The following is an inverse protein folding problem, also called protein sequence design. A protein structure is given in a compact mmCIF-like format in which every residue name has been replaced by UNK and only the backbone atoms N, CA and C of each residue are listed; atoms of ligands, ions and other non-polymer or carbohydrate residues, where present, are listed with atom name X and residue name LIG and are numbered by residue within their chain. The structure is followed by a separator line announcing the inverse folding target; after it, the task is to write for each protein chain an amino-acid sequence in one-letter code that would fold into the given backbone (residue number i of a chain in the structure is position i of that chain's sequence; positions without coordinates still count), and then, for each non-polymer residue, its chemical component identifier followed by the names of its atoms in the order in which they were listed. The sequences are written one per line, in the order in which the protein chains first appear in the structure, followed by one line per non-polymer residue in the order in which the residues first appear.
data_IF_676098369738
#
_entry.id   IF_676098369738
#
_cell.length_a   1.000
_cell.length_b   1.000
_cell.length_c   1.000
_cell.angle_alpha   90.00
_cell.angle_beta   90.00
_cell.angle_gamma   90.00
#
_symmetry.space_group_name_H-M   'P 1'
#
loop_
_entity.id
_entity.type
_entity.pdbx_description
1 polymer ?
#
# COMPACT_ATOMS: atom_id res chain seq x y z
N UNK A 1 -20.82 1.44 -17.93
CA UNK A 1 -19.65 1.72 -17.28
C UNK A 1 -19.97 3.64 -17.71
N UNK A 2 -20.77 4.23 -16.89
CA UNK A 2 -20.70 5.76 -17.53
C UNK A 2 -21.73 6.57 -16.58
N UNK A 3 -21.46 6.26 -15.17
CA UNK A 3 -22.31 6.95 -13.99
C UNK A 3 -21.43 7.87 -13.00
N UNK A 4 -20.35 7.94 -13.39
CA UNK A 4 -19.23 8.32 -11.59
C UNK A 4 -18.86 9.97 -12.02
N UNK A 5 -19.47 10.06 -13.13
CA UNK A 5 -18.50 11.55 -13.25
C UNK A 5 -18.72 12.72 -12.55
N UNK A 6 -20.53 12.63 -12.19
CA UNK A 6 -20.67 13.76 -11.56
C UNK A 6 -20.06 14.15 -10.15
N UNK A 7 -19.55 13.43 -9.50
CA UNK A 7 -19.38 13.60 -7.84
C UNK A 7 -17.79 13.67 -7.34
N UNK A 8 -16.88 13.68 -8.48
CA UNK A 8 -15.35 13.64 -8.26
C UNK A 8 -14.66 14.36 -8.99
N UNK A 9 -13.32 15.29 -8.13
CA UNK A 9 -12.98 16.17 -8.82
C UNK A 9 -11.32 15.80 -9.39
N UNK A 10 -11.08 15.51 -10.77
CA UNK A 10 -10.19 15.37 -10.79
C UNK A 10 -8.96 16.41 -11.29
N UNK A 11 -7.63 16.38 -11.23
CA UNK A 11 -6.65 17.24 -11.58
C UNK A 11 -5.26 16.11 -11.90
N UNK A 12 -4.93 16.94 -13.35
CA UNK A 12 -3.53 16.41 -13.12
C UNK A 12 -2.73 17.12 -12.86
N UNK A 13 -1.29 16.98 -11.96
CA UNK A 13 -0.22 18.02 -12.07
C UNK A 13 0.76 17.71 -13.02
N UNK A 14 1.43 19.18 -12.70
CA UNK A 14 2.74 19.13 -14.37
C UNK A 14 3.40 18.01 -14.24
N UNK A 15 3.73 17.40 -13.47
CA UNK A 15 4.69 16.02 -13.05
C UNK A 15 4.13 14.78 -13.53
N UNK A 16 2.42 14.65 -14.15
CA UNK A 16 2.11 13.69 -14.64
C UNK A 16 0.84 13.33 -13.00
N UNK A 17 1.52 13.46 -12.07
CA UNK A 17 0.50 13.15 -10.67
C UNK A 17 -0.91 13.21 -10.92
N UNK A 18 -1.61 12.07 -10.79
CA UNK A 18 -3.29 12.63 -11.11
C UNK A 18 -4.03 12.39 -9.28
N UNK A 19 -4.69 13.20 -9.19
CA UNK A 19 -5.29 13.83 -8.19
C UNK A 19 -6.83 13.21 -8.29
N UNK A 20 -7.35 12.46 -7.55
CA UNK A 20 -9.27 12.30 -7.83
C UNK A 20 -9.31 12.55 -5.67
N UNK A 21 -10.41 13.40 -6.55
CA UNK A 21 -11.08 14.03 -4.94
C UNK A 21 -13.00 13.73 -4.96
N UNK A 22 -12.92 12.90 -4.37
CA UNK A 22 -14.42 12.91 -3.66
C UNK A 22 -14.59 13.45 -2.28
N UNK A 23 -15.91 14.87 -2.72
CA UNK A 23 -15.75 15.62 -1.48
C UNK A 23 -17.34 14.73 -1.10
N UNK A 24 -17.40 14.64 1.27
CA UNK A 24 -17.75 13.73 1.44
C UNK A 24 -18.62 14.64 2.58
N UNK A 25 -19.86 14.64 3.26
CA UNK A 25 -20.15 15.30 4.42
C UNK A 25 -19.61 14.54 5.71
N UNK A 26 -19.21 13.35 5.50
CA UNK A 26 -18.35 12.10 6.50
C UNK A 26 -17.46 13.08 7.34
N UNK A 27 -17.44 13.06 8.65
CA UNK A 27 -16.11 13.07 9.90
C UNK A 27 -14.67 12.64 9.42
N UNK A 28 -15.26 11.13 9.12
CA UNK A 28 -13.68 10.35 8.59
C UNK A 28 -13.81 10.61 7.13
N UNK A 29 -12.21 10.49 6.78
CA UNK A 29 -11.73 11.09 5.60
C UNK A 29 -10.46 9.68 4.85
N UNK A 30 -10.80 9.02 3.68
CA UNK A 30 -9.89 8.25 3.29
C UNK A 30 -8.77 9.39 2.42
N UNK A 31 -7.67 8.97 2.70
CA UNK A 31 -6.91 9.35 1.63
C UNK A 31 -5.49 8.23 1.10
N UNK A 32 -5.00 7.98 0.08
CA UNK A 32 -4.07 7.28 0.11
C UNK A 32 -3.64 7.46 -1.06
N UNK A 33 -2.17 7.01 -1.76
CA UNK A 33 -1.85 6.81 -3.05
C UNK A 33 -2.40 5.88 -3.84
N UNK A 34 -2.39 5.49 -4.74
CA UNK A 34 -2.85 4.03 -5.99
C UNK A 34 -1.49 4.24 -7.16
N UNK A 35 -0.75 3.04 -6.63
CA UNK A 35 0.49 3.00 -7.82
C UNK A 35 -0.01 2.17 -8.12
N UNK A 36 0.17 2.19 -9.92
CA UNK A 36 -0.40 1.42 -11.20
C UNK A 36 1.07 0.20 -11.34
N UNK A 37 1.45 -0.11 -10.52
CA UNK A 37 1.83 -1.41 -10.52
C UNK A 37 2.07 -2.46 -9.34
N UNK A 38 1.85 -3.28 -9.99
CA UNK A 38 1.57 -4.98 -8.93
C UNK A 38 2.59 -5.90 -8.79
N UNK A 39 2.13 -7.01 -9.07
CA UNK A 39 3.24 -8.29 -8.72
C UNK A 39 3.42 -8.84 -10.69
N UNK A 40 2.24 -8.43 -11.06
CA UNK A 40 2.32 -8.85 -12.78
C UNK A 40 3.65 -8.34 -13.25
N UNK A 41 3.75 -6.43 -12.67
CA UNK A 41 5.13 -5.91 -13.17
C UNK A 41 6.38 -6.10 -12.49
N UNK A 42 6.07 -7.33 -11.88
CA UNK A 42 7.73 -8.06 -11.43
C UNK A 42 8.85 -8.40 -12.65
N UNK A 43 9.73 -8.05 -12.82
CA UNK A 43 10.83 -8.78 -13.62
C UNK A 43 10.95 -10.75 -13.40
N UNK A 44 11.36 -11.42 -14.11
CA UNK A 44 11.32 -12.78 -13.63
C UNK A 44 12.08 -12.98 -12.23
N UNK A 45 13.31 -12.01 -11.71
CA UNK A 45 14.57 -11.99 -11.32
C UNK A 45 14.21 -11.28 -9.79
N UNK A 46 12.81 -10.45 -10.06
CA UNK A 46 12.43 -9.77 -8.95
C UNK A 46 10.64 -10.32 -8.53
N UNK A 47 10.64 -11.97 -8.45
CA UNK A 47 9.44 -12.35 -7.96
C UNK A 47 8.91 -11.93 -6.43
N UNK A 48 8.11 -11.27 -6.08
CA UNK A 48 7.57 -10.93 -4.43
C UNK A 48 8.10 -9.70 -4.11
N UNK A 49 8.28 -9.02 -5.16
CA UNK A 49 9.17 -7.71 -4.45
C UNK A 49 7.89 -6.79 -4.35
N UNK A 50 6.79 -6.97 -4.46
CA UNK A 50 6.02 -6.11 -4.62
C UNK A 50 5.16 -6.30 -3.46
N UNK A 51 5.22 -7.42 -2.79
CA UNK A 51 4.95 -8.00 -1.23
C UNK A 51 5.46 -7.49 -0.58
N UNK A 52 6.94 -7.82 -1.01
CA UNK A 52 8.35 -7.17 -0.18
C UNK A 52 8.30 -5.98 0.22
N UNK A 53 7.78 -4.90 -0.58
CA UNK A 53 7.74 -3.60 -0.83
C UNK A 53 6.88 -2.83 0.22
N UNK A 54 5.60 -4.13 0.18
CA UNK A 54 4.38 -3.26 0.89
C UNK A 54 4.87 -3.22 2.39
N UNK A 55 5.45 -4.79 2.59
CA UNK A 55 5.98 -5.06 4.02
C UNK A 55 6.21 -4.14 4.50
N UNK A 56 7.74 -3.61 3.90
CA UNK A 56 8.66 -3.11 4.08
C UNK A 56 8.69 -1.03 4.20
N UNK A 57 7.57 -0.70 3.33
CA UNK A 57 7.21 0.99 3.35
C UNK A 57 7.22 1.60 4.45
N UNK A 58 6.62 0.38 5.55
CA UNK A 58 6.05 1.36 7.21
C UNK A 58 7.31 1.28 8.14
N UNK A 59 9.04 0.59 7.52
CA UNK A 59 9.82 -0.10 8.16
C UNK A 59 10.87 1.15 8.82
N UNK A 60 10.71 2.22 7.89
CA UNK A 60 11.42 3.79 8.14
C UNK A 60 11.46 4.48 6.77
N UNK A 61 11.90 5.85 7.20
CA UNK A 61 11.90 6.79 6.38
C UNK A 61 12.65 7.81 6.65
N UNK A 62 13.34 8.53 5.69
CA UNK A 62 14.43 9.48 6.18
C UNK A 62 14.54 10.50 7.14
N UNK A 63 12.98 10.34 7.96
CA UNK A 63 12.59 11.50 8.73
C UNK A 63 12.33 10.35 9.68
N UNK A 64 11.79 8.90 9.48
CA UNK A 64 11.18 8.38 10.99
C UNK A 64 11.58 7.01 10.77
N UNK A 65 11.18 6.43 12.16
CA UNK A 65 11.48 4.77 12.48
C UNK A 65 10.15 4.09 11.98
N UNK A 66 10.01 3.17 11.99
CA UNK A 66 9.05 1.85 11.93
C UNK A 66 8.00 2.52 13.05
N UNK A 67 8.59 3.08 14.26
CA UNK A 67 7.61 2.99 15.25
C UNK A 67 6.86 4.63 15.50
N UNK A 68 7.61 5.59 14.79
CA UNK A 68 7.04 6.45 14.64
C UNK A 68 6.18 6.83 13.69
N UNK A 69 6.60 5.71 12.53
CA UNK A 69 4.93 5.44 11.51
C UNK A 69 4.43 5.06 12.11
N UNK A 70 3.90 4.21 12.33
CA UNK A 70 2.85 3.28 12.89
C UNK A 70 1.76 3.91 14.27
N UNK A 71 2.32 4.27 15.02
CA UNK A 71 2.17 5.35 16.17
C UNK A 71 1.66 6.95 15.15
N UNK A 72 1.89 7.47 14.37
CA UNK A 72 1.58 8.96 14.07
C UNK A 72 0.18 8.88 13.80
N UNK A 73 -0.46 7.73 13.09
CA UNK A 73 -2.01 7.64 12.91
C UNK A 73 -2.71 7.29 14.27
N UNK A 74 -2.22 5.88 14.82
CA UNK A 74 -2.78 5.41 15.75
C UNK A 74 -2.80 6.25 16.92
N UNK A 75 -2.28 7.26 17.24
CA UNK A 75 -2.14 8.41 18.02
C UNK A 75 -3.49 9.54 18.21
N UNK A 76 -4.17 9.49 17.23
CA UNK A 76 -5.48 10.10 16.94
C UNK A 76 -6.59 9.00 16.27
N UNK A 77 -6.17 8.03 16.49
CA UNK A 77 -7.54 6.59 15.86
C UNK A 77 -7.45 7.00 14.54
N UNK A 78 -6.64 7.19 14.12
CA UNK A 78 -6.75 7.01 12.39
C UNK A 78 -6.07 5.61 12.37
N UNK A 79 -6.26 4.82 11.02
CA UNK A 79 -5.75 3.80 10.49
C UNK A 79 -4.84 3.85 9.41
N UNK A 80 -4.14 3.31 9.49
CA UNK A 80 -2.51 3.62 8.31
C UNK A 80 -2.28 2.22 7.34
N UNK A 81 -2.35 2.04 6.56
CA UNK A 81 -2.29 0.42 5.79
C UNK A 81 -1.71 -0.02 4.38
N UNK A 82 -1.79 -0.34 3.59
CA UNK A 82 -1.27 -1.02 2.43
C UNK A 82 -1.97 -2.31 1.91
N UNK A 83 -2.05 -2.02 0.50
CA UNK A 83 -2.24 -3.45 -0.26
C UNK A 83 -1.44 -3.04 -1.14
N UNK A 84 -0.78 -5.13 -1.71
CA UNK A 84 -0.62 -5.36 -3.47
C UNK A 84 -1.39 -6.08 -3.86
N UNK A 85 -1.85 -5.79 -4.96
CA UNK A 85 -1.99 -6.97 -5.79
C UNK A 85 -1.61 -7.08 -7.39
N UNK A 86 -2.22 -8.09 -8.07
CA UNK A 86 -1.23 -8.21 -9.83
C UNK A 86 -1.29 -6.56 -10.09
N UNK A 87 -2.26 -5.85 -10.09
CA UNK A 87 -2.45 -4.97 -11.13
C UNK A 87 -1.32 -3.25 -10.28
N UNK A 88 -2.16 -2.96 -8.66
CA UNK A 88 -1.81 -1.98 -8.30
C UNK A 88 -1.06 -2.59 -6.48
N UNK A 89 -0.34 -1.07 -6.06
CA UNK A 89 -0.28 -1.10 -4.45
C UNK A 89 -0.72 0.22 -4.51
N UNK A 90 -1.79 -0.22 -3.50
CA UNK A 90 -2.17 1.07 -2.31
C UNK A 90 -1.90 1.19 -1.09
N UNK A 91 -1.51 2.58 -0.93
CA UNK A 91 -0.97 2.76 0.59
C UNK A 91 -1.85 3.67 0.84
N UNK A 92 -2.86 3.86 1.87
CA UNK A 92 -3.99 4.76 2.67
C UNK A 92 -4.30 5.09 4.00
N UNK A 93 -4.91 5.52 4.33
CA UNK A 93 -4.64 5.93 6.01
C UNK A 93 -6.66 6.39 5.91
N UNK A 94 -6.95 6.30 7.24
CA UNK A 94 -8.51 6.65 6.98
C UNK A 94 -8.43 7.21 8.99
N UNK A 95 -9.02 8.19 8.67
CA UNK A 95 -8.67 9.44 9.57
C UNK A 95 -10.32 10.31 10.05
N UNK A 96 -9.79 11.21 10.69
CA UNK A 96 -10.74 12.33 11.12
C UNK A 96 -10.54 13.82 10.46
N UNK A 97 -11.45 14.10 9.60
CA UNK A 97 -10.79 14.92 9.19
C UNK A 97 -9.99 15.92 9.12
N UNK A 98 -10.20 16.43 10.24
CA UNK A 98 -8.86 17.44 11.28
C UNK A 98 -7.35 16.89 11.40
N UNK A 99 -7.37 16.03 10.80
CA UNK A 99 -6.43 15.16 10.71
C UNK A 99 -5.61 14.81 9.57
N UNK A 100 -6.89 15.35 8.26
CA UNK A 100 -6.19 15.49 7.09
C UNK A 100 -4.48 15.71 6.56
N UNK A 101 -3.99 17.23 7.25
CA UNK A 101 -2.72 17.17 6.89
C UNK A 101 -1.79 16.58 7.56
N UNK A 102 -1.95 15.85 8.60
CA UNK A 102 -0.98 14.40 9.52
C UNK A 102 -0.78 13.72 8.61
N UNK A 103 -2.31 13.34 8.18
CA UNK A 103 -1.85 11.75 7.31
C UNK A 103 -1.38 11.79 5.66
N UNK A 104 -1.56 13.11 5.15
CA UNK A 104 -1.28 13.37 3.55
C UNK A 104 0.48 13.57 4.08
N UNK A 105 0.92 13.83 5.20
CA UNK A 105 2.42 13.96 4.87
C UNK A 105 2.63 12.98 5.42
N UNK A 106 2.49 11.92 6.69
CA UNK A 106 3.29 11.11 6.60
C UNK A 106 2.79 9.75 5.39
N UNK A 107 1.77 10.02 4.74
CA UNK A 107 1.74 9.02 3.26
C UNK A 107 2.68 9.56 2.63
N UNK A 108 2.87 10.67 2.26
CA UNK A 108 3.68 11.15 1.33
C UNK A 108 5.27 10.73 1.87
N UNK A 109 5.82 11.05 2.86
CA UNK A 109 7.21 10.89 3.78
C UNK A 109 7.28 8.86 3.19
N UNK A 110 6.30 7.88 3.58
CA UNK A 110 6.60 6.58 3.25
C UNK A 110 6.22 6.68 1.85
N UNK A 111 5.93 7.12 1.08
CA UNK A 111 5.52 6.51 -0.29
C UNK A 111 7.06 7.18 -1.42
N UNK A 112 7.13 8.15 -0.80
CA UNK A 112 8.74 9.00 -1.16
C UNK A 112 10.42 8.53 -1.34
N UNK A 113 9.96 8.47 0.87
CA UNK A 113 11.27 8.88 1.34
C UNK A 113 11.54 7.49 1.89
N UNK A 114 10.75 6.51 1.77
CA UNK A 114 11.08 5.02 2.66
C UNK A 114 12.58 5.01 2.54
N UNK A 115 13.61 3.83 3.46
CA UNK A 115 14.45 3.81 3.17
C UNK A 115 15.20 2.63 3.45
N UNK A 116 14.36 1.50 3.74
CA UNK A 116 14.03 0.10 3.93
C UNK A 116 15.33 -0.11 4.96
N UNK A 117 15.89 -0.08 5.97
CA UNK A 117 16.58 -0.21 6.68
C UNK A 117 17.24 -1.95 6.40
N UNK A 118 18.22 -2.09 6.58
CA UNK A 118 18.96 -3.43 6.58
C UNK A 118 18.24 -4.40 7.78
N UNK A 119 18.57 -3.73 8.72
CA UNK A 119 18.08 -4.99 9.96
C UNK A 119 16.52 -5.10 10.05
N UNK A 120 15.81 -4.17 9.54
CA UNK A 120 14.63 -4.20 8.55
C UNK A 120 13.81 -5.29 8.06
N UNK A 121 14.64 -5.30 7.32
CA UNK A 121 14.37 -6.03 5.60
C UNK A 121 14.95 -7.76 6.05
N UNK A 122 15.49 -7.79 7.05
CA UNK A 122 15.90 -9.45 7.60
C UNK A 122 15.32 -9.91 8.59
N UNK A 123 14.35 -8.61 9.24
CA UNK A 123 13.09 -9.34 10.04
C UNK A 123 12.39 -9.45 9.51
N UNK A 124 11.33 -8.63 8.09
CA UNK A 124 10.30 -8.66 7.07
C UNK A 124 10.14 -10.29 6.21
N UNK A 125 12.05 -10.34 5.95
CA UNK A 125 11.75 -11.95 5.51
C UNK A 125 11.28 -12.94 6.23
N UNK A 126 11.62 -13.01 7.69
CA UNK A 126 11.27 -14.47 8.50
C UNK A 126 9.61 -13.84 8.60
N UNK A 127 9.24 -12.95 8.51
CA UNK A 127 7.74 -12.83 8.67
C UNK A 127 7.00 -13.40 7.65
N UNK A 128 7.34 -12.98 5.88
CA UNK A 128 7.26 -13.26 5.13
C UNK A 128 7.05 -14.65 4.97
N UNK A 129 8.39 -15.15 4.82
CA UNK A 129 8.49 -16.82 5.01
C UNK A 129 7.51 -17.67 5.95
N UNK A 130 7.15 -16.57 7.19
CA UNK A 130 5.38 -17.05 7.96
C UNK A 130 4.45 -17.28 7.32
N UNK A 131 4.33 -16.26 6.44
CA UNK A 131 2.94 -16.13 5.73
C UNK A 131 3.08 -17.21 4.48
N UNK A 132 3.83 -17.29 4.17
CA UNK A 132 4.08 -18.28 3.29
C UNK A 132 3.21 -19.34 3.17
N UNK A 133 4.24 -19.47 4.27
CA UNK A 133 4.06 -21.28 4.87
C UNK A 133 2.25 -21.50 5.65
N UNK A 134 1.90 -20.54 6.02
CA UNK A 134 0.36 -20.55 6.58
C UNK A 134 -0.60 -20.44 5.23
N UNK A 135 -0.09 -19.86 4.15
CA UNK A 135 -0.67 -19.79 3.24
C UNK A 135 -0.69 -21.05 2.80
N UNK A 136 0.38 -21.89 2.25
CA UNK A 136 0.39 -22.84 1.85
C UNK A 136 -0.24 -24.00 2.14
N UNK A 137 -0.10 -24.12 4.12
CA UNK A 137 -1.32 -24.81 5.09
C UNK A 137 -2.75 -24.87 5.12
N UNK A 138 -2.99 -23.76 4.04
CA UNK A 138 -4.55 -23.24 3.79
C UNK A 138 -5.10 -23.61 2.15
N UNK A 139 -5.72 -24.72 2.02
CA UNK A 139 -5.71 -25.45 0.90
C UNK A 139 -7.15 -24.40 -0.11
N UNK A 140 -7.98 -23.72 0.57
CA UNK A 140 -8.71 -22.85 -0.06
C UNK A 140 -8.19 -21.13 -0.68
N UNK A 141 -6.64 -21.16 -0.02
CA UNK A 141 -6.17 -19.62 -0.71
C UNK A 141 -5.46 -20.38 -2.01
N UNK A 142 -4.76 -21.42 -1.49
CA UNK A 142 -3.64 -22.06 -2.42
C UNK A 142 -4.36 -22.62 -3.74
N UNK A 143 -5.51 -22.93 -3.51
CA UNK A 143 -5.90 -23.20 -5.27
C UNK A 143 -6.21 -22.54 -6.36
N UNK A 144 -6.81 -21.07 -5.80
CA UNK A 144 -6.74 -20.29 -6.57
C UNK A 144 -5.36 -18.88 -6.81
N UNK A 145 -3.95 -19.59 -6.77
CA UNK A 145 -2.72 -19.74 -7.19
C UNK A 145 -3.00 -20.62 -8.35
N UNK A 146 -2.51 -21.76 -7.64
CA UNK A 146 -2.68 -23.39 -8.61
C UNK A 146 -3.19 -22.83 -10.03
N UNK A 147 -4.52 -22.42 -9.72
CA UNK A 147 -5.34 -22.24 -10.59
C UNK A 147 -4.78 -21.12 -11.75
N UNK A 148 -4.43 -19.89 -11.35
CA UNK A 148 -3.90 -18.96 -12.52
C UNK A 148 -2.58 -19.42 -12.85
N UNK A 149 -1.76 -20.26 -12.09
CA UNK A 149 -0.44 -20.58 -12.89
C UNK A 149 -0.91 -21.59 -13.98
N UNK A 150 -1.79 -22.62 -14.09
CA UNK A 150 -1.81 -23.18 -15.66
C UNK A 150 -2.61 -22.79 -16.30
N UNK A 151 -3.07 -21.31 -15.86
CA UNK A 151 -3.82 -20.16 -17.02
C UNK A 151 -3.05 -19.43 -17.62
N UNK A 152 -2.30 -18.69 -16.87
CA UNK A 152 -1.46 -17.36 -17.29
C UNK A 152 0.01 -18.13 -17.29
N UNK A 153 0.55 -17.79 -18.23
CA UNK A 153 2.32 -18.25 -18.48
C UNK A 153 2.91 -17.48 -18.30
N UNK A 154 3.49 -16.65 -16.97
CA UNK A 154 4.34 -15.45 -16.67
C UNK A 154 4.54 -15.45 -15.18
#
# INVERSE_FOLDING_TARGET
MMEIREKCHVHTLSNGLRIIHEPTHSRVAYCGFAIDAGTRDELPEEQGMAHFVEHLIFKGTRKRKAWHILNRMENVGGDLNAYTNKEETVVYSAFLTDHFARAFELLTDIVFYSTFPEREIQREVEVIMDEIQSYEDTPSDLIFDDFEDLIFKG
#
